data_IF_283421965156
#
_entry.id   IF_283421965156
#
_cell.length_a   1.000
_cell.length_b   1.000
_cell.length_c   1.000
_cell.angle_alpha   90.00
_cell.angle_beta   90.00
_cell.angle_gamma   90.00
#
_symmetry.space_group_name_H-M   'P 1'
#
loop_
_entity.id
_entity.type
_entity.pdbx_description
1 polymer ?
#
# COMPACT_ATOMS: atom_id res chain seq x y z
N UNK A 1 28.83 4.06 -8.94
CA UNK A 1 27.59 4.37 -8.43
C UNK A 1 27.01 4.36 -8.25
N UNK A 2 26.94 4.75 -8.22
CA UNK A 2 26.44 4.93 -8.31
C UNK A 2 25.28 5.48 -8.15
N UNK A 3 25.45 5.36 -8.23
CA UNK A 3 24.34 5.63 -8.31
C UNK A 3 23.70 6.31 -7.87
N UNK A 4 23.02 6.17 -8.18
CA UNK A 4 22.27 6.84 -7.55
C UNK A 4 21.99 7.40 -7.93
N UNK A 5 21.85 7.21 -7.63
CA UNK A 5 21.48 7.84 -7.79
C UNK A 5 20.36 8.85 -7.32
N UNK A 6 20.18 9.23 -7.15
CA UNK A 6 19.61 10.09 -6.83
C UNK A 6 18.32 9.90 -6.77
N UNK A 7 17.50 9.25 -7.30
CA UNK A 7 16.17 9.48 -7.19
C UNK A 7 15.70 8.16 -6.35
N UNK A 8 16.00 8.08 -5.25
CA UNK A 8 15.80 6.73 -4.81
C UNK A 8 14.22 7.20 -3.69
N UNK A 9 13.69 7.63 -3.69
CA UNK A 9 12.59 8.23 -2.97
C UNK A 9 11.82 6.86 -3.67
N UNK A 10 11.71 5.88 -4.92
CA UNK A 10 11.05 5.22 -4.34
C UNK A 10 11.06 3.79 -4.98
N UNK A 11 10.92 2.62 -4.25
CA UNK A 11 11.89 1.53 -3.89
C UNK A 11 10.77 0.23 -4.55
N UNK A 12 11.03 -0.61 -5.30
CA UNK A 12 10.15 -1.22 -6.27
C UNK A 12 10.35 -2.72 -5.49
N UNK A 13 10.99 -2.73 -4.43
CA UNK A 13 11.08 -4.46 -3.56
C UNK A 13 9.74 -4.61 -3.60
N UNK A 14 9.31 -6.02 -3.47
CA UNK A 14 8.19 -6.27 -2.95
C UNK A 14 7.76 -6.48 -1.88
N UNK A 15 7.00 -5.90 -0.78
CA UNK A 15 7.20 -6.65 0.63
C UNK A 15 5.40 -6.88 0.74
N UNK A 16 5.45 -8.10 1.50
CA UNK A 16 4.28 -8.38 2.05
C UNK A 16 3.60 -7.46 2.93
N UNK A 17 2.27 -7.30 2.52
CA UNK A 17 1.32 -6.21 3.45
C UNK A 17 0.20 -7.02 3.88
N UNK A 18 -0.44 -6.29 5.16
CA UNK A 18 -1.62 -6.84 5.69
C UNK A 18 -2.51 -5.28 5.61
N UNK A 19 -3.28 -5.13 4.97
CA UNK A 19 -4.55 -4.09 4.42
C UNK A 19 -5.68 -4.26 5.40
N UNK A 20 -5.87 -3.30 6.81
CA UNK A 20 -7.00 -3.02 7.10
C UNK A 20 -7.68 -2.18 6.73
N UNK A 21 -9.25 -2.40 6.37
CA UNK A 21 -10.18 -0.95 6.16
C UNK A 21 -11.50 -1.22 6.39
N UNK A 22 -12.03 -0.22 5.90
CA UNK A 22 -13.62 -0.53 5.98
C UNK A 22 -14.15 -0.50 4.40
N UNK A 23 -14.75 -1.18 3.82
CA UNK A 23 -14.16 -1.63 2.66
C UNK A 23 -15.60 -0.63 2.24
N UNK A 24 -16.52 -0.63 0.48
CA UNK A 24 -16.94 0.29 0.01
C UNK A 24 -19.12 -0.43 0.67
N UNK A 25 -18.72 -1.50 1.68
CA UNK A 25 -19.62 -1.93 1.98
C UNK A 25 -20.02 -1.31 3.47
N UNK A 26 -18.90 -0.70 4.14
CA UNK A 26 -18.37 -0.01 5.49
C UNK A 26 -18.65 -1.44 6.31
N UNK A 27 -18.11 -2.65 5.88
CA UNK A 27 -17.34 -3.69 6.74
C UNK A 27 -15.97 -3.66 6.76
N UNK A 28 -15.26 -3.74 7.89
CA UNK A 28 -14.35 -4.13 8.15
C UNK A 28 -13.61 -5.23 7.33
N UNK A 29 -12.48 -4.64 6.57
CA UNK A 29 -12.07 -5.93 6.26
C UNK A 29 -10.47 -6.07 6.02
N UNK A 30 -9.72 -7.27 6.15
CA UNK A 30 -8.52 -7.24 6.32
C UNK A 30 -7.82 -8.43 4.68
N UNK A 31 -6.66 -7.44 3.92
CA UNK A 31 -6.58 -8.34 2.65
C UNK A 31 -5.04 -8.50 2.83
N UNK A 32 -4.34 -9.64 2.23
CA UNK A 32 -3.20 -9.63 2.33
C UNK A 32 -2.60 -9.69 0.51
N UNK A 33 -1.51 -8.08 0.64
CA UNK A 33 -1.31 -8.14 -0.78
C UNK A 33 0.20 -8.11 -0.51
N UNK A 34 0.70 -7.04 -1.88
CA UNK A 34 1.90 -6.83 -1.46
C UNK A 34 2.16 -5.79 -2.08
N UNK A 35 3.55 -5.14 -2.47
CA UNK A 35 3.86 -3.47 -2.33
C UNK A 35 3.85 -3.96 -3.98
N UNK A 36 2.97 -2.66 -4.63
CA UNK A 36 3.19 -2.57 -6.11
C UNK A 36 4.29 -1.32 -5.99
N UNK A 37 4.12 -0.35 -5.51
CA UNK A 37 5.12 0.49 -5.09
C UNK A 37 5.14 1.67 -3.92
N UNK A 38 6.38 2.13 -3.62
CA UNK A 38 6.36 2.54 -2.18
C UNK A 38 6.96 4.19 -2.36
N UNK A 39 6.99 4.69 -1.72
CA UNK A 39 7.41 6.23 -1.67
C UNK A 39 7.78 6.83 0.05
N UNK A 40 8.30 7.67 0.39
CA UNK A 40 8.28 8.25 1.64
C UNK A 40 6.85 8.80 1.65
N UNK A 41 5.98 9.10 0.71
CA UNK A 41 4.74 9.85 0.85
C UNK A 41 3.61 9.61 1.08
N UNK A 42 3.68 8.16 0.31
CA UNK A 42 2.72 6.65 0.05
C UNK A 42 2.94 5.40 -1.03
N UNK A 43 1.91 4.48 -0.93
CA UNK A 43 2.26 3.16 -1.35
C UNK A 43 0.89 3.05 -2.20
N UNK A 44 1.61 2.15 -3.03
CA UNK A 44 0.48 1.51 -3.45
C UNK A 44 0.36 -0.19 -3.84
N UNK A 45 -0.86 -0.47 -3.67
CA UNK A 45 -1.12 -2.15 -3.94
C UNK A 45 -2.19 -2.77 -4.71
N UNK A 46 -2.90 -3.85 -4.67
CA UNK A 46 -3.73 -4.08 -5.33
C UNK A 46 -4.44 -4.73 -4.03
N UNK A 47 -6.06 -4.57 -4.14
CA UNK A 47 -6.82 -4.94 -3.47
C UNK A 47 -8.14 -5.42 -4.40
N UNK A 48 -8.83 -6.40 -3.62
CA UNK A 48 -9.62 -7.27 -4.10
C UNK A 48 -10.68 -7.05 -4.09
N UNK A 49 -11.43 -5.92 -2.90
CA UNK A 49 -12.57 -5.48 -2.35
C UNK A 49 -12.46 -4.10 -2.87
N UNK A 50 -13.97 -3.59 -3.50
CA UNK A 50 -13.67 -2.19 -4.10
C UNK A 50 -13.70 -1.07 -2.50
N UNK A 51 -12.62 -0.35 -2.66
CA UNK A 51 -12.41 0.79 -1.81
C UNK A 51 -12.86 2.50 -2.37
N UNK A 52 -13.23 3.23 -1.29
CA UNK A 52 -13.82 4.60 -1.66
C UNK A 52 -12.23 5.50 -1.47
N UNK A 53 -12.25 6.27 -2.49
CA UNK A 53 -11.08 7.77 -2.47
C UNK A 53 -11.65 7.72 -0.20
N UNK A 54 -10.73 7.99 0.08
CA UNK A 54 -10.49 8.78 1.31
C UNK A 54 -10.55 7.93 2.47
N UNK A 55 -10.84 6.61 1.92
CA UNK A 55 -10.96 5.34 2.91
C UNK A 55 -9.63 5.38 4.10
N UNK A 56 -9.47 4.88 4.92
CA UNK A 56 -8.62 4.84 5.66
C UNK A 56 -7.96 3.99 6.09
N UNK A 57 -6.55 3.11 5.86
CA UNK A 57 -6.14 2.46 5.74
C UNK A 57 -5.11 2.20 6.67
N UNK A 58 -4.77 1.17 7.33
CA UNK A 58 -3.94 0.28 8.69
C UNK A 58 -3.10 -0.37 7.95
N UNK A 59 -2.20 -0.14 7.41
CA UNK A 59 -0.73 -0.93 6.72
C UNK A 59 0.26 -1.68 7.47
N UNK A 60 0.04 -2.75 7.69
CA UNK A 60 1.14 -3.44 7.80
C UNK A 60 2.08 -4.44 7.03
N UNK A 61 3.36 -3.78 7.25
CA UNK A 61 4.21 -3.88 6.51
C UNK A 61 5.34 -4.63 7.14
N UNK A 62 5.28 -6.18 6.20
CA UNK A 62 6.56 -7.37 6.88
C UNK A 62 8.00 -6.55 6.51
N UNK A 63 8.92 -6.11 7.29
CA UNK A 63 9.80 -5.82 7.16
C UNK A 63 10.73 -7.04 7.04
N UNK A 64 11.35 -7.59 6.31
CA UNK A 64 12.30 -8.84 7.11
C UNK A 64 13.20 -8.66 6.82
N UNK A 65 13.87 -7.84 6.26
CA UNK A 65 15.44 -7.76 5.56
C UNK A 65 16.25 -7.79 6.67
N UNK A 66 15.74 -7.23 7.83
CA UNK A 66 16.99 -6.64 8.58
C UNK A 66 16.40 -7.52 9.79
N UNK A 67 15.50 -7.09 10.59
CA UNK A 67 14.71 -7.14 11.76
C UNK A 67 13.62 -7.65 11.84
N UNK A 68 13.37 -8.35 10.67
CA UNK A 68 11.75 -8.85 10.80
C UNK A 68 10.80 -8.78 11.64
N UNK A 69 10.77 -7.10 11.57
CA UNK A 69 10.11 -6.11 12.22
C UNK A 69 8.43 -5.92 11.56
N UNK A 70 7.41 -6.14 11.56
CA UNK A 70 6.18 -5.63 11.53
C UNK A 70 6.22 -3.88 11.42
N UNK A 71 6.06 -3.28 10.62
CA UNK A 71 6.00 -1.97 10.79
C UNK A 71 4.24 -1.64 10.84
N UNK A 72 3.82 -0.77 11.43
CA UNK A 72 2.58 -0.20 11.21
C UNK A 72 2.11 0.99 10.75
N UNK A 73 1.32 1.21 9.34
CA UNK A 73 1.49 2.64 9.16
C UNK A 73 -0.17 2.78 8.36
N UNK A 74 -0.63 4.39 8.88
CA UNK A 74 -1.69 4.74 8.36
C UNK A 74 -1.76 5.34 7.44
N UNK A 75 -2.99 5.40 6.23
CA UNK A 75 -2.74 5.95 5.34
C UNK A 75 -4.13 6.13 4.87
N UNK A 76 -4.27 7.19 3.64
CA UNK A 76 -5.56 7.35 3.39
C UNK A 76 -5.56 6.90 1.85
N UNK A 77 -6.99 6.74 1.02
CA UNK A 77 -6.82 6.42 -0.34
C UNK A 77 -6.88 7.72 -0.74
N UNK A 78 -5.86 7.56 -2.54
CA UNK A 78 -5.85 8.99 -2.74
C UNK A 78 -6.35 8.47 -4.28
N UNK A 79 -6.23 7.47 -4.47
CA UNK A 79 -6.42 6.98 -5.52
C UNK A 79 -6.83 5.46 -6.33
N UNK A 80 -7.83 5.58 -7.28
CA UNK A 80 -8.31 4.41 -7.32
C UNK A 80 -8.28 3.36 -8.89
N UNK A 81 -7.54 2.87 -9.32
CA UNK A 81 -7.28 2.58 -10.76
C UNK A 81 -7.50 1.14 -10.86
N UNK A 82 -8.88 0.56 -11.42
CA UNK A 82 -9.23 -0.63 -11.96
C UNK A 82 -9.04 -0.67 -13.68
N UNK A 83 -7.83 -2.07 -13.39
CA UNK A 83 -7.55 -2.10 -14.94
C UNK A 83 -8.12 -3.20 -15.67
N UNK A 84 -7.71 -3.26 -16.59
CA UNK A 84 -8.32 -4.02 -18.05
C UNK A 84 -9.16 -5.71 -17.40
N UNK A 85 -8.20 -6.46 -16.53
CA UNK A 85 -8.47 -7.38 -16.16
C UNK A 85 -9.32 -7.30 -14.60
N UNK A 86 -9.52 -6.33 -14.64
CA UNK A 86 -10.32 -6.55 -13.09
C UNK A 86 -9.40 -6.00 -12.05
N UNK A 87 -8.51 -6.03 -11.78
CA UNK A 87 -7.85 -5.76 -10.53
C UNK A 87 -8.09 -4.22 -10.19
N UNK A 88 -7.95 -3.92 -9.35
CA UNK A 88 -8.03 -2.73 -8.59
C UNK A 88 -6.79 -2.34 -7.87
N UNK A 89 -6.03 -1.27 -8.15
CA UNK A 89 -4.73 -0.33 -8.05
C UNK A 89 -4.98 0.49 -6.86
N UNK A 90 -4.58 0.34 -5.69
CA UNK A 90 -4.78 1.22 -5.21
C UNK A 90 -3.57 2.38 -4.36
N UNK A 91 -4.05 3.74 -4.86
CA UNK A 91 -2.67 4.38 -4.06
C UNK A 91 -2.93 5.12 -2.70
N UNK A 92 -2.42 4.77 -1.76
CA UNK A 92 -2.62 5.52 -0.95
C UNK A 92 -1.45 6.59 0.01
N UNK A 93 -1.79 8.01 0.69
CA UNK A 93 -0.89 8.86 1.11
C UNK A 93 -0.82 8.57 2.40
N UNK A 94 0.41 8.25 3.00
CA UNK A 94 0.61 7.87 4.18
C UNK A 94 0.21 9.55 5.26
N UNK A 95 -0.23 8.79 6.03
CA UNK A 95 -0.50 9.87 7.79
C UNK A 95 0.64 10.68 7.71
N UNK A 96 0.63 11.97 7.80
CA UNK A 96 1.78 12.76 8.80
C UNK A 96 1.44 12.16 10.61
#
# INVERSE_FOLDING_TARGET
MAKNTGNTTRIKEKSKLLVKYADANWETSSEQTETHDISETGISFYLKKPVWIDTHLTIKIASSEIFGRLRTLTAKVVRVQVDASGKQLVAARFDE
#
